data_IF_165553290752
#
_entry.id   IF_165553290752
#
_cell.length_a   1.000
_cell.length_b   1.000
_cell.length_c   1.000
_cell.angle_alpha   90.00
_cell.angle_beta   90.00
_cell.angle_gamma   90.00
#
_symmetry.space_group_name_H-M   'P 1'
#
loop_
_entity.id
_entity.type
_entity.pdbx_description
1 polymer ?
#
# COMPACT_ATOMS: atom_id res chain seq x y z
N UNK A 1 45.28 -30.49 -8.75
CA UNK A 1 46.06 -29.30 -8.38
C UNK A 1 44.47 -28.65 -8.82
N UNK A 2 44.57 -27.90 -7.69
CA UNK A 2 42.82 -27.17 -7.27
C UNK A 2 42.00 -26.68 -8.46
N UNK A 3 41.04 -26.60 -8.51
CA UNK A 3 39.81 -26.32 -8.95
C UNK A 3 39.24 -25.06 -8.06
N UNK A 4 39.73 -23.53 -7.97
CA UNK A 4 38.92 -22.84 -7.09
C UNK A 4 37.44 -22.27 -7.35
N UNK A 5 36.32 -23.29 -6.94
CA UNK A 5 34.58 -23.00 -7.63
C UNK A 5 34.56 -21.20 -6.72
N UNK A 6 34.78 -20.46 -7.28
CA UNK A 6 34.68 -18.86 -7.68
C UNK A 6 32.93 -18.97 -7.12
N UNK A 7 32.29 -19.31 -6.19
CA UNK A 7 31.12 -19.11 -5.68
C UNK A 7 30.55 -17.07 -5.46
N UNK A 8 30.26 -16.69 -6.44
CA UNK A 8 29.97 -15.33 -6.29
C UNK A 8 28.54 -15.25 -5.80
N UNK A 9 28.31 -15.51 -4.45
CA UNK A 9 27.36 -15.34 -3.61
C UNK A 9 26.94 -13.60 -3.87
N UNK A 10 25.98 -13.73 -5.22
CA UNK A 10 25.32 -12.34 -5.20
C UNK A 10 24.19 -12.31 -4.09
N UNK A 11 24.67 -11.81 -2.93
CA UNK A 11 23.65 -11.43 -1.97
C UNK A 11 22.73 -10.65 -2.50
N UNK A 12 21.28 -10.95 -3.05
CA UNK A 12 20.25 -10.57 -2.81
C UNK A 12 19.93 -10.27 -1.51
N UNK A 13 20.14 -8.99 -0.86
CA UNK A 13 19.27 -8.95 0.14
C UNK A 13 17.90 -9.14 0.06
N UNK A 14 16.81 -10.53 -0.37
CA UNK A 14 15.16 -10.20 -0.08
C UNK A 14 14.91 -9.54 0.98
N UNK A 15 14.59 -7.96 0.34
CA UNK A 15 14.24 -6.87 1.09
C UNK A 15 12.81 -7.32 1.64
N UNK A 16 13.02 -7.48 3.40
CA UNK A 16 12.13 -8.13 4.05
C UNK A 16 10.65 -6.61 3.47
N UNK A 17 9.67 -7.92 3.60
CA UNK A 17 7.99 -7.48 3.62
C UNK A 17 8.01 -6.56 4.72
N UNK A 18 7.29 -5.33 4.54
CA UNK A 18 6.88 -4.84 5.91
C UNK A 18 6.11 -6.07 7.20
N UNK A 19 6.80 -6.33 8.56
CA UNK A 19 6.52 -7.53 9.28
C UNK A 19 4.90 -7.11 9.47
N UNK A 20 4.63 -6.25 9.33
CA UNK A 20 2.69 -6.25 9.82
C UNK A 20 2.27 -4.71 8.95
N UNK A 21 1.08 -5.27 9.03
CA UNK A 21 0.06 -3.82 8.20
C UNK A 21 -0.69 -3.27 9.02
N UNK A 22 -0.26 -1.52 9.09
CA UNK A 22 -1.13 -0.61 9.71
C UNK A 22 -2.44 -0.64 9.72
N UNK A 23 -3.43 -1.03 10.19
CA UNK A 23 -4.62 -0.19 10.10
C UNK A 23 -5.18 0.78 10.94
N UNK A 24 -5.54 1.97 10.11
CA UNK A 24 -5.79 3.28 10.10
C UNK A 24 -7.29 3.03 10.08
N UNK A 25 -8.03 3.38 10.89
CA UNK A 25 -9.77 3.64 11.42
C UNK A 25 -9.76 4.81 9.87
N UNK A 26 -11.33 5.29 9.52
CA UNK A 26 -11.83 5.82 8.38
C UNK A 26 -11.34 7.13 8.50
N UNK A 27 -10.51 7.82 8.14
CA UNK A 27 -10.53 9.42 7.94
C UNK A 27 -9.20 9.99 8.98
N UNK A 28 -9.00 8.67 9.50
CA UNK A 28 -7.69 8.92 10.66
C UNK A 28 -6.62 9.46 9.57
N UNK A 29 -5.81 10.90 10.19
CA UNK A 29 -4.45 11.43 9.35
C UNK A 29 -3.50 10.27 8.98
N UNK A 30 -2.77 10.54 7.96
CA UNK A 30 -2.16 9.39 7.41
C UNK A 30 -1.00 10.46 8.66
N UNK A 31 0.02 9.30 8.96
CA UNK A 31 0.90 9.84 9.32
C UNK A 31 2.08 10.93 8.29
N UNK A 32 1.77 10.71 6.99
CA UNK A 32 2.36 11.38 6.59
C UNK A 32 1.75 12.84 5.73
N UNK A 33 0.67 13.44 6.51
CA UNK A 33 0.68 14.44 6.08
C UNK A 33 1.16 16.17 6.44
N UNK A 34 2.54 15.93 6.76
CA UNK A 34 3.53 16.62 6.80
C UNK A 34 4.29 16.31 5.57
N UNK A 35 4.19 15.77 4.50
CA UNK A 35 5.39 15.33 3.54
C UNK A 35 4.64 16.43 2.16
N UNK A 36 5.58 16.13 1.35
CA UNK A 36 5.44 17.17 0.26
C UNK A 36 4.57 16.38 -0.63
N UNK A 37 3.60 17.23 -1.27
CA UNK A 37 2.74 16.28 -2.71
C UNK A 37 3.59 16.65 -3.72
N UNK A 38 3.52 15.42 -4.51
CA UNK A 38 4.38 14.86 -5.59
C UNK A 38 3.51 14.61 -6.97
N UNK A 39 3.94 15.04 -7.81
CA UNK A 39 3.34 14.62 -9.37
C UNK A 39 3.55 12.92 -9.66
N UNK A 40 2.45 12.22 -9.82
CA UNK A 40 3.22 11.21 -9.98
C UNK A 40 3.75 10.81 -11.43
N UNK A 41 3.50 11.77 -12.07
CA UNK A 41 4.50 11.31 -13.35
C UNK A 41 5.97 11.90 -13.45
N UNK A 42 6.30 12.06 -12.13
CA UNK A 42 7.64 12.56 -12.00
C UNK A 42 8.27 11.08 -11.27
N UNK A 43 7.86 9.84 -10.67
CA UNK A 43 8.19 8.87 -10.14
C UNK A 43 8.03 7.67 -11.22
N UNK A 44 7.67 8.01 -12.51
CA UNK A 44 7.81 6.58 -12.86
C UNK A 44 8.37 5.48 -13.12
N UNK A 45 10.13 6.11 -12.74
CA UNK A 45 10.65 4.59 -12.54
C UNK A 45 10.58 3.93 -11.46
N UNK A 46 10.40 5.03 -10.02
CA UNK A 46 10.10 4.01 -8.54
C UNK A 46 8.79 3.25 -8.51
N UNK A 47 7.44 3.59 -9.35
CA UNK A 47 6.20 2.98 -9.88
C UNK A 47 6.56 1.87 -10.27
N UNK A 48 7.73 1.75 -11.27
CA UNK A 48 7.56 0.42 -11.92
C UNK A 48 8.62 -0.77 -10.85
N UNK A 49 9.43 -0.21 -9.58
CA UNK A 49 10.10 -0.71 -8.93
C UNK A 49 9.76 -0.90 -7.74
N UNK A 50 8.49 -0.35 -7.41
CA UNK A 50 7.57 -0.36 -6.49
C UNK A 50 6.35 -1.90 -6.67
N UNK A 51 5.97 -1.67 -8.03
CA UNK A 51 5.33 -2.69 -9.06
C UNK A 51 6.01 -4.54 -9.06
N UNK A 52 7.48 -4.04 -9.12
CA UNK A 52 8.48 -5.45 -8.57
C UNK A 52 8.53 -5.86 -7.68
N UNK A 53 8.66 -4.92 -6.41
CA UNK A 53 8.81 -5.30 -4.93
C UNK A 53 7.23 -5.92 -4.28
N UNK A 54 6.14 -5.27 -5.14
CA UNK A 54 5.03 -5.93 -4.80
C UNK A 54 4.95 -6.79 -5.13
N UNK A 55 5.27 -7.62 -6.22
CA UNK A 55 5.07 -9.45 -6.53
C UNK A 55 5.66 -10.47 -6.00
N UNK A 56 6.50 -10.07 -4.43
CA UNK A 56 6.89 -10.88 -3.77
C UNK A 56 6.66 -10.40 -2.27
N UNK A 57 6.02 -9.14 -1.91
CA UNK A 57 5.41 -8.95 -1.11
C UNK A 57 3.82 -8.62 -0.56
N UNK A 58 3.36 -8.87 -1.59
CA UNK A 58 1.85 -8.74 -2.16
C UNK A 58 0.86 -9.66 -1.07
N UNK A 59 1.53 -10.93 -1.31
CA UNK A 59 0.58 -12.36 -0.64
C UNK A 59 0.59 -12.31 1.09
N UNK A 60 2.12 -11.61 1.76
CA UNK A 60 2.29 -11.30 2.81
C UNK A 60 1.32 -10.36 3.85
N UNK A 61 1.08 -9.39 2.43
CA UNK A 61 0.71 -7.68 3.26
C UNK A 61 -0.71 -8.12 2.97
N UNK A 62 -1.45 -8.86 1.71
CA UNK A 62 -2.86 -8.97 1.21
C UNK A 62 -3.55 -9.82 2.39
N UNK A 63 -2.51 -11.06 2.62
CA UNK A 63 -3.13 -12.03 4.17
C UNK A 63 -3.54 -11.17 5.43
N UNK A 64 -3.15 -10.15 5.96
CA UNK A 64 -3.43 -9.82 6.66
C UNK A 64 -4.51 -9.27 6.85
N UNK A 65 -5.07 -9.08 5.46
CA UNK A 65 -6.27 -7.78 4.97
C UNK A 65 -7.17 -8.81 5.19
N UNK A 66 -8.04 -8.85 6.05
CA UNK A 66 -9.54 -9.56 6.33
C UNK A 66 -10.55 -8.85 5.85
N UNK A 67 -11.59 -9.32 5.80
CA UNK A 67 -12.81 -8.86 5.60
C UNK A 67 -13.44 -8.30 7.23
N UNK A 68 -13.37 -8.87 8.26
CA UNK A 68 -13.65 -8.52 9.74
C UNK A 68 -12.52 -7.46 9.81
N UNK A 69 -11.04 -7.05 9.68
CA UNK A 69 -10.62 -5.91 10.18
C UNK A 69 -10.84 -4.28 9.34
N UNK A 70 -11.17 -4.71 7.67
CA UNK A 70 -12.43 -3.74 7.12
C UNK A 70 -12.85 -3.10 7.61
N UNK A 71 -13.82 -4.22 8.09
CA UNK A 71 -15.67 -4.00 8.52
C UNK A 71 -15.60 -2.78 10.13
N UNK A 72 -13.76 -3.05 10.76
CA UNK A 72 -13.45 -2.43 12.03
C UNK A 72 -12.71 -1.19 11.61
N UNK A 73 -12.60 -1.10 10.46
CA UNK A 73 -12.10 0.17 9.93
C UNK A 73 -13.09 1.36 9.48
N UNK A 74 -14.34 0.86 9.56
CA UNK A 74 -15.69 1.66 9.57
C UNK A 74 -16.16 2.32 10.47
N UNK A 75 -16.24 3.94 10.59
CA UNK A 75 -17.07 4.34 11.77
C UNK A 75 -18.36 4.75 11.33
N UNK A 76 -18.70 5.23 9.90
CA UNK A 76 -19.89 5.87 9.75
C UNK A 76 -20.81 4.56 9.02
N UNK A 77 -20.30 3.51 8.57
CA UNK A 77 -21.17 2.60 7.58
C UNK A 77 -21.59 1.43 7.86
N UNK A 78 -21.47 1.16 9.50
CA UNK A 78 -21.28 -0.17 10.09
C UNK A 78 -22.66 -0.92 9.88
N UNK A 79 -23.66 -0.68 9.34
CA UNK A 79 -25.11 -1.68 8.54
C UNK A 79 -24.56 -2.07 7.37
N UNK A 80 -23.97 -1.10 6.66
CA UNK A 80 -23.78 -1.47 4.93
C UNK A 80 -22.66 -2.48 4.92
N UNK A 81 -21.37 -2.03 6.17
CA UNK A 81 -20.60 -2.83 6.08
C UNK A 81 -21.06 -4.48 6.55
N UNK A 82 -21.66 -4.77 7.08
CA UNK A 82 -21.96 -6.12 8.12
C UNK A 82 -21.51 -7.17 7.16
N UNK A 83 -22.62 -7.20 5.81
CA UNK A 83 -22.16 -8.55 4.86
C UNK A 83 -20.49 -8.47 4.51
N UNK A 84 -20.17 -7.25 4.45
CA UNK A 84 -19.24 -6.76 3.78
C UNK A 84 -17.83 -8.29 3.41
N UNK A 85 -17.32 -8.45 2.02
CA UNK A 85 -16.81 -9.20 2.21
C UNK A 85 -15.80 -9.27 1.29
N UNK A 86 -14.28 -9.99 1.58
CA UNK A 86 -13.28 -9.24 0.85
C UNK A 86 -13.17 -9.67 -0.75
N UNK A 87 -13.11 -8.44 -1.60
CA UNK A 87 -12.78 -8.80 -3.44
C UNK A 87 -11.34 -10.02 -3.39
N UNK A 88 -11.66 -10.60 -4.29
CA UNK A 88 -10.20 -10.78 -5.10
C UNK A 88 -9.34 -9.80 -5.63
N UNK A 89 -8.35 -9.58 -5.02
CA UNK A 89 -7.45 -8.08 -4.97
C UNK A 89 -6.51 -8.25 -6.14
N UNK A 90 -6.83 -8.13 -7.34
CA UNK A 90 -5.94 -8.77 -8.53
C UNK A 90 -5.82 -7.01 -9.42
N UNK A 91 -4.82 -6.97 -10.10
CA UNK A 91 -4.04 -6.20 -10.86
C UNK A 91 -4.25 -4.29 -9.93
N UNK A 92 -3.20 -4.18 -8.84
CA UNK A 92 -3.20 -2.96 -8.17
C UNK A 92 -2.45 -2.17 -9.06
N UNK A 93 -2.95 -0.98 -9.29
CA UNK A 93 -2.43 0.41 -9.84
C UNK A 93 -1.59 0.98 -8.46
N UNK A 94 -0.31 1.56 -8.86
CA UNK A 94 -0.03 2.35 -8.02
C UNK A 94 -0.06 3.96 -8.03
N UNK A 95 0.40 4.93 -7.75
CA UNK A 95 0.27 6.27 -7.87
C UNK A 95 1.21 7.13 -6.68
N UNK A 96 2.35 7.20 -6.81
CA UNK A 96 3.35 8.25 -5.88
C UNK A 96 2.17 9.68 -5.69
N UNK A 97 1.89 9.87 -4.34
CA UNK A 97 0.89 10.86 -3.95
C UNK A 97 2.33 12.32 -3.13
N UNK A 98 3.25 11.76 -2.00
CA UNK A 98 3.80 12.06 -1.26
C UNK A 98 5.39 11.71 -1.74
N UNK A 99 5.91 12.49 -0.88
CA UNK A 99 7.84 12.34 -0.72
C UNK A 99 8.07 13.20 0.66
N UNK A 100 8.55 12.49 1.24
CA UNK A 100 9.86 12.78 2.22
C UNK A 100 11.37 12.65 2.12
N UNK A 101 12.07 13.60 2.08
CA UNK A 101 13.59 13.75 1.93
C UNK A 101 14.06 13.45 0.89
N UNK A 102 13.25 13.36 0.18
CA UNK A 102 13.84 12.73 -1.34
C UNK A 102 13.74 11.33 -1.58
N UNK A 103 13.83 10.50 -0.29
CA UNK A 103 13.94 9.21 0.15
C UNK A 103 12.72 7.81 0.38
N UNK A 104 11.79 8.62 0.83
CA UNK A 104 10.62 8.05 0.88
C UNK A 104 9.59 8.44 -0.02
N UNK A 105 8.84 7.58 -0.74
CA UNK A 105 7.31 7.93 -1.45
C UNK A 105 6.56 6.98 -0.77
N UNK A 106 4.92 8.18 -0.71
CA UNK A 106 3.77 7.40 -0.08
C UNK A 106 3.21 7.03 -1.72
N UNK A 107 3.05 5.84 -1.91
CA UNK A 107 2.81 5.15 -2.74
C UNK A 107 0.83 4.93 -2.81
N UNK A 108 -0.33 5.43 -3.21
CA UNK A 108 -1.30 5.00 -3.22
C UNK A 108 -1.85 4.01 -4.31
N UNK A 109 -2.31 3.12 -3.40
CA UNK A 109 -3.35 1.84 -4.54
C UNK A 109 -4.19 1.98 -3.60
N UNK A 110 -5.45 1.73 -4.99
CA UNK A 110 -7.33 1.37 -4.45
C UNK A 110 -6.99 -0.30 -4.48
N UNK A 111 -7.89 -0.78 -2.88
CA UNK A 111 -7.64 -2.26 -3.19
C UNK A 111 -9.60 -2.63 -3.44
N UNK A 112 -10.41 -1.28 -3.31
CA UNK A 112 -11.66 -1.85 -3.13
C UNK A 112 -12.61 -0.74 -3.52
N UNK A 113 -13.72 -0.56 -3.77
CA UNK A 113 -14.90 0.26 -3.41
C UNK A 113 -15.81 -0.25 -2.68
N UNK A 114 -16.43 0.47 -1.11
CA UNK A 114 -16.91 0.07 -0.24
C UNK A 114 -18.60 0.23 -0.41
N UNK A 115 -19.75 -0.72 -0.20
CA UNK A 115 -20.62 -0.07 0.62
C UNK A 115 -20.51 1.37 1.52
N UNK A 116 -21.77 1.93 1.37
CA UNK A 116 -21.72 3.67 1.36
C UNK A 116 -23.34 3.73 2.03
N UNK A 117 -23.48 4.99 3.26
CA UNK A 117 -24.46 5.05 3.92
C UNK A 117 -25.02 5.81 3.17
N UNK A 118 -24.39 6.61 2.17
CA UNK A 118 -25.01 7.85 0.98
C UNK A 118 -24.73 7.39 -0.65
N UNK A 119 -25.59 7.68 -1.37
CA UNK A 119 -25.48 7.66 -2.74
C UNK A 119 -24.11 8.58 -3.45
N UNK A 120 -24.05 9.84 -2.64
CA UNK A 120 -23.28 11.12 -3.06
C UNK A 120 -21.71 10.52 -1.95
N UNK A 121 -21.64 9.45 -1.44
CA UNK A 121 -20.39 9.79 -0.77
C UNK A 121 -19.54 8.37 -1.68
N UNK A 122 -18.70 8.32 -2.48
CA UNK A 122 -17.80 6.78 -2.19
C UNK A 122 -16.56 6.69 -1.78
N UNK A 123 -16.74 5.28 -0.96
CA UNK A 123 -15.82 5.01 0.33
C UNK A 123 -14.82 4.06 -0.74
N UNK A 124 -13.41 4.47 -0.45
CA UNK A 124 -12.58 3.11 -0.83
C UNK A 124 -11.98 2.58 0.08
N UNK A 125 -11.82 2.00 -0.19
CA UNK A 125 -10.64 1.04 0.63
C UNK A 125 -9.02 1.06 -0.02
N UNK A 126 -8.10 1.92 0.90
CA UNK A 126 -7.38 1.98 0.18
C UNK A 126 -5.89 1.19 0.58
N UNK A 127 -4.92 1.06 0.66
CA UNK A 127 -3.88 0.38 0.84
C UNK A 127 -2.83 1.86 0.45
N UNK A 128 -2.00 2.13 1.26
CA UNK A 128 -0.85 3.08 1.23
C UNK A 128 0.68 2.33 1.64
N UNK A 129 1.30 2.44 0.49
CA UNK A 129 2.50 1.67 1.23
C UNK A 129 4.15 2.93 0.90
N UNK A 130 4.27 2.83 2.70
CA UNK A 130 5.75 3.79 1.95
C UNK A 130 7.06 3.36 1.50
N UNK A 131 7.65 3.80 0.13
CA UNK A 131 8.48 2.87 -0.43
C UNK A 131 9.85 3.67 -0.08
N UNK A 132 10.60 3.04 0.19
CA UNK A 132 12.30 3.63 0.31
C UNK A 132 13.05 3.55 -1.25
N UNK A 133 13.51 4.88 -1.17
CA UNK A 133 13.80 4.32 -2.52
C UNK A 133 15.05 4.32 -2.57
N UNK A 134 16.37 4.40 -1.40
CA UNK A 134 17.50 4.35 -1.34
C UNK A 134 17.43 2.91 -1.21
N UNK A 135 16.72 2.17 -0.83
CA UNK A 135 17.08 1.16 -0.46
C UNK A 135 15.99 0.04 -1.54
N UNK A 136 15.45 0.74 -2.20
CA UNK A 136 14.32 -0.25 -3.02
C UNK A 136 13.38 -0.58 -2.62
N UNK A 137 13.22 -0.75 -1.83
CA UNK A 137 11.70 -1.48 -0.75
C UNK A 137 10.73 -0.87 -0.11
N UNK A 138 9.69 -1.59 0.31
CA UNK A 138 8.56 -1.37 1.04
C UNK A 138 8.77 -1.67 2.27
N UNK A 139 8.48 -0.41 2.98
CA UNK A 139 9.18 -0.63 4.17
C UNK A 139 7.83 -0.17 5.30
N UNK A 140 6.69 -0.20 5.06
CA UNK A 140 5.81 0.07 5.67
C UNK A 140 4.21 0.16 4.98
N UNK A 141 3.32 -0.66 5.05
CA UNK A 141 1.86 -0.96 4.46
C UNK A 141 0.75 -0.28 5.48
N UNK A 142 -0.39 0.81 4.88
CA UNK A 142 -1.03 1.00 6.15
C UNK A 142 -2.57 0.41 5.34
N UNK A 143 -3.15 0.42 5.47
CA UNK A 143 -4.63 0.38 5.23
C UNK A 143 -5.83 1.32 5.76
N UNK A 144 -6.38 1.97 5.52
CA UNK A 144 -7.77 2.40 5.44
C UNK A 144 -8.76 2.62 4.58
N UNK A 145 -9.57 3.55 4.89
CA UNK A 145 -10.96 3.95 4.15
C UNK A 145 -10.84 5.39 4.02
N UNK A 146 -10.88 5.56 2.78
CA UNK A 146 -11.06 7.26 1.91
C UNK A 146 -12.24 7.59 1.51
N UNK A 147 -12.56 8.69 1.58
CA UNK A 147 -13.25 9.04 0.29
C UNK A 147 -12.76 9.66 -0.82
N UNK A 148 -13.68 9.30 -1.77
CA UNK A 148 -12.96 10.14 -3.30
C UNK A 148 -13.08 11.26 -3.13
N UNK A 149 -11.99 11.84 -3.31
CA UNK A 149 -11.90 13.52 -4.08
C UNK A 149 -11.73 13.58 -5.47
N UNK A 150 -12.52 13.91 -6.67
CA UNK A 150 -11.72 14.11 -7.52
C UNK A 150 -10.88 14.99 -7.62
N UNK A 151 -9.92 15.12 -7.75
CA UNK A 151 -8.91 15.82 -8.50
C UNK A 151 -8.20 16.37 -9.66
#
# INVERSE_FOLDING_TARGET
MTFRICLLLTLLACAQAPKQVRFLSEMTPLPEETWERCAASQYGKSIRQVAFTWIHQRETILNQITAEKVRNLSNWAKKEMADYELPAFKNQTFRATHIQNNENLLIESVLDTLPSHHPLVTRQLKLYLIYNRKHNTIIDAIVTIRGWAEE
#
